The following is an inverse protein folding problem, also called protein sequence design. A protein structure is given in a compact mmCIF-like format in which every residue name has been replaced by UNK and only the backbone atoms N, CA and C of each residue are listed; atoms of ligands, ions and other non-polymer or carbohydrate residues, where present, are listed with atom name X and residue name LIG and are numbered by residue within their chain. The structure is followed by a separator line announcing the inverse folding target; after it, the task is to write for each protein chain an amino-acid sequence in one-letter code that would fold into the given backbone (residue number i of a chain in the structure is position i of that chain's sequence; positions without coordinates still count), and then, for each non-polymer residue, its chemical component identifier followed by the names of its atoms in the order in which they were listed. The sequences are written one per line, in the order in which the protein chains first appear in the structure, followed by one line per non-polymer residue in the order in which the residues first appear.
data_IF_408183517299
#
_entry.id   IF_408183517299
#
_cell.length_a   1.000
_cell.length_b   1.000
_cell.length_c   1.000
_cell.angle_alpha   90.00
_cell.angle_beta   90.00
_cell.angle_gamma   90.00
#
_symmetry.space_group_name_H-M   'P 1'
#
loop_
_entity.id
_entity.type
_entity.pdbx_description
1 polymer ?
#
# COMPACT_ATOMS: atom_id res chain seq x y z
N UNK A 1 -11.94 0.49 10.22
CA UNK A 1 -13.01 -0.35 9.74
C UNK A 1 -12.17 -0.42 8.35
N UNK A 2 -12.08 -2.16 8.19
CA UNK A 2 -12.50 -2.51 7.09
C UNK A 2 -13.23 -3.11 6.34
N UNK A 3 -13.81 -2.01 5.26
CA UNK A 3 -15.43 -1.86 4.56
C UNK A 3 -15.77 -3.53 5.07
N UNK A 4 -16.91 -4.15 5.42
CA UNK A 4 -17.33 -5.09 6.11
C UNK A 4 -17.57 -6.30 4.11
N UNK A 5 -17.51 -7.28 4.05
CA UNK A 5 -17.69 -7.73 3.00
C UNK A 5 -16.77 -8.69 2.15
N UNK A 6 -15.61 -8.66 1.71
CA UNK A 6 -14.43 -9.02 1.41
C UNK A 6 -13.25 -9.73 2.18
N UNK A 7 -13.43 -10.37 3.22
CA UNK A 7 -11.96 -10.71 4.21
C UNK A 7 -11.03 -11.39 3.39
N UNK A 8 -11.26 -12.21 2.77
CA UNK A 8 -10.33 -12.98 1.38
C UNK A 8 -9.45 -11.82 0.44
N UNK A 9 -9.88 -11.32 0.02
CA UNK A 9 -9.46 -10.22 -0.63
C UNK A 9 -8.19 -9.95 -0.36
N UNK A 10 -7.55 -9.37 0.76
CA UNK A 10 -6.57 -8.58 1.72
C UNK A 10 -5.69 -9.82 1.37
N UNK A 11 -6.32 -11.40 2.18
CA UNK A 11 -4.85 -12.25 1.88
C UNK A 11 -4.60 -12.47 0.51
N UNK A 12 -5.26 -12.32 -0.45
CA UNK A 12 -4.81 -12.45 -2.03
C UNK A 12 -4.26 -11.65 -2.48
N UNK A 13 -4.32 -10.28 -2.29
CA UNK A 13 -3.78 -9.31 -2.61
C UNK A 13 -2.22 -9.13 -2.05
N UNK A 14 -1.90 -9.86 -0.77
CA UNK A 14 -0.89 -9.95 0.30
C UNK A 14 -0.09 -10.63 -0.90
N UNK A 15 -0.82 -12.20 -1.24
CA UNK A 15 0.05 -13.19 -1.50
C UNK A 15 0.54 -13.00 -3.19
N UNK A 16 -0.08 -12.53 -3.70
CA UNK A 16 0.10 -12.09 -5.48
C UNK A 16 1.21 -10.89 -5.57
N UNK A 17 1.37 -9.68 -4.45
CA UNK A 17 2.25 -8.65 -4.55
C UNK A 17 3.70 -8.94 -4.07
N UNK A 18 3.58 -9.89 -3.00
CA UNK A 18 4.54 -10.74 -2.45
C UNK A 18 5.37 -11.22 -3.89
N UNK A 19 4.63 -12.28 -4.43
CA UNK A 19 5.18 -12.91 -5.45
C UNK A 19 5.19 -11.75 -6.98
N UNK A 20 5.03 -11.24 -6.90
CA UNK A 20 4.56 -10.20 -8.14
C UNK A 20 6.65 -9.65 -8.25
N UNK A 21 6.97 -9.91 -9.96
CA UNK A 21 8.07 -9.39 -10.18
C UNK A 21 8.08 -8.43 -10.74
N UNK A 22 6.95 -7.48 -11.10
CA UNK A 22 6.76 -6.26 -11.33
C UNK A 22 5.64 -5.78 -10.73
N UNK A 23 5.84 -4.02 -10.64
CA UNK A 23 4.56 -3.00 -10.03
C UNK A 23 3.46 -3.58 -10.45
N UNK A 24 2.42 -4.08 -10.16
CA UNK A 24 0.64 -4.02 -10.42
C UNK A 24 0.16 -3.20 -9.96
N UNK A 25 -0.82 -2.80 -11.05
CA UNK A 25 -2.05 -1.94 -10.66
C UNK A 25 -3.08 -2.69 -9.96
N UNK A 26 -4.27 -1.29 -10.03
CA UNK A 26 -5.67 -2.18 -9.32
C UNK A 26 -6.31 -2.51 -10.51
N UNK A 27 -5.98 -2.54 -11.52
CA UNK A 27 -6.87 -3.33 -12.77
C UNK A 27 -6.04 -4.47 -13.12
N UNK A 28 -5.05 -3.91 -13.16
CA UNK A 28 -3.95 -5.90 -13.29
C UNK A 28 -4.74 -6.93 -12.23
N UNK A 29 -4.77 -6.30 -11.41
CA UNK A 29 -4.73 -7.02 -9.99
C UNK A 29 -6.46 -8.15 -10.25
N UNK A 30 -7.19 -6.53 -10.68
CA UNK A 30 -8.86 -6.94 -10.67
C UNK A 30 -9.03 -8.29 -11.88
N UNK A 31 -8.14 -8.30 -13.16
CA UNK A 31 -8.37 -9.05 -14.22
C UNK A 31 -7.73 -10.63 -13.65
N UNK A 32 -7.00 -10.80 -12.47
CA UNK A 32 -6.36 -12.25 -11.77
C UNK A 32 -7.53 -12.54 -11.84
N UNK A 33 -7.92 -13.97 -11.98
CA UNK A 33 -9.13 -14.81 -11.57
C UNK A 33 -9.06 -14.70 -10.30
N UNK A 34 -8.53 -14.61 -9.28
CA UNK A 34 -8.39 -14.97 -7.77
C UNK A 34 -8.84 -13.82 -7.19
N UNK A 35 -8.59 -12.40 -7.67
CA UNK A 35 -8.86 -11.45 -7.35
C UNK A 35 -10.46 -11.15 -7.75
N UNK A 36 -10.80 -11.21 -9.06
CA UNK A 36 -11.96 -11.54 -9.52
C UNK A 36 -12.85 -11.73 -9.09
N UNK A 37 -12.92 -13.10 -8.76
CA UNK A 37 -14.04 -14.08 -8.16
C UNK A 37 -14.22 -13.77 -6.41
N UNK A 38 -13.58 -12.61 -5.81
CA UNK A 38 -13.80 -11.80 -4.66
C UNK A 38 -13.74 -10.46 -4.24
N UNK A 39 -13.42 -10.01 -5.47
CA UNK A 39 -13.41 -8.22 -5.77
C UNK A 39 -14.80 -8.01 -6.28
N UNK A 40 -15.76 -6.91 -6.19
CA UNK A 40 -16.58 -6.69 -6.69
C UNK A 40 -16.39 -5.47 -8.42
N UNK A 41 -15.33 -5.10 -7.90
CA UNK A 41 -14.48 -4.28 -9.02
C UNK A 41 -12.96 -4.09 -8.73
N UNK A 42 -12.12 -3.26 -9.42
CA UNK A 42 -11.08 -3.12 -9.51
C UNK A 42 -11.07 -1.81 -8.64
N UNK A 43 -12.39 -0.59 -8.60
CA UNK A 43 -12.07 0.55 -7.48
C UNK A 43 -12.38 -0.23 -6.05
N UNK A 44 -12.50 -1.38 -6.04
CA UNK A 44 -12.37 -2.34 -4.61
C UNK A 44 -11.45 -2.53 -4.27
N UNK A 45 -10.45 -3.21 -5.03
CA UNK A 45 -9.03 -3.07 -5.36
C UNK A 45 -8.29 -2.39 -4.94
N UNK A 46 -8.13 -1.19 -5.40
CA UNK A 46 -7.69 -0.06 -5.50
C UNK A 46 -7.83 0.62 -4.02
N UNK A 47 -8.88 0.41 -3.32
CA UNK A 47 -9.11 0.54 -1.21
C UNK A 47 -8.10 0.02 -0.85
N UNK A 48 -8.72 -1.32 -1.34
CA UNK A 48 -7.63 -2.27 -0.18
C UNK A 48 -6.19 -2.09 -0.58
N UNK A 49 -5.34 -1.46 -1.77
CA UNK A 49 -4.29 -1.42 -1.94
C UNK A 49 -4.03 0.19 -1.12
N UNK A 50 -4.96 1.09 -1.04
CA UNK A 50 -4.82 2.66 0.00
C UNK A 50 -3.91 2.11 1.56
N UNK A 51 -5.00 0.71 1.90
CA UNK A 51 -5.06 -0.53 2.96
C UNK A 51 -3.78 -0.73 3.45
N UNK A 52 -2.94 -1.15 2.57
CA UNK A 52 -1.52 -1.77 2.65
C UNK A 52 -0.68 -0.82 2.10
N UNK A 53 -0.92 -0.04 1.58
CA UNK A 53 -0.24 1.21 1.45
C UNK A 53 -0.11 2.07 2.75
N UNK A 54 -0.89 2.12 3.48
CA UNK A 54 -1.13 3.11 4.67
C UNK A 54 -0.86 2.13 5.88
N UNK A 55 -0.13 0.64 5.72
CA UNK A 55 -0.04 -0.32 6.69
C UNK A 55 2.04 -0.06 6.58
N UNK A 56 2.07 0.25 5.66
CA UNK A 56 3.52 0.26 5.44
C UNK A 56 4.03 -0.76 4.54
N UNK A 57 3.00 -2.02 4.02
CA UNK A 57 3.71 -3.22 3.75
C UNK A 57 3.93 -3.45 1.65
N UNK A 58 3.03 -2.26 1.49
CA UNK A 58 3.46 -1.95 -0.26
C UNK A 58 4.18 -0.26 -0.10
N UNK A 59 5.01 -0.61 -1.52
CA UNK A 59 4.96 1.06 -1.78
C UNK A 59 4.38 1.19 -3.08
N UNK A 60 4.16 2.75 -3.19
CA UNK A 60 3.72 3.30 -4.88
C UNK A 60 3.98 3.76 -5.69
N UNK A 61 4.45 3.28 -6.73
CA UNK A 61 5.17 3.74 -8.31
C UNK A 61 3.89 4.40 -8.96
N UNK A 62 4.92 5.62 -9.99
CA UNK A 62 3.91 5.67 -10.75
C UNK A 62 3.52 4.85 -11.96
N UNK A 63 1.93 4.74 -12.37
CA UNK A 63 1.87 3.92 -13.28
C UNK A 63 2.41 4.63 -14.59
N UNK A 64 3.11 3.89 -15.28
CA UNK A 64 3.91 4.22 -16.57
C UNK A 64 3.17 3.36 -17.87
N UNK A 65 2.01 2.84 -17.51
CA UNK A 65 0.74 2.32 -18.72
C UNK A 65 0.12 3.88 -19.31
N UNK A 66 0.08 3.34 -20.71
CA UNK A 66 -0.49 4.95 -21.20
C UNK A 66 -2.07 4.43 -21.99
N UNK A 67 -2.52 3.57 -21.11
CA UNK A 67 -3.42 2.47 -21.84
C UNK A 67 -4.78 3.75 -21.54
N UNK A 68 -5.37 4.05 -22.67
CA UNK A 68 -6.51 5.39 -22.96
C UNK A 68 -7.83 4.21 -22.45
N UNK A 69 -8.02 3.67 -22.57
CA UNK A 69 -9.11 2.55 -22.48
C UNK A 69 -9.57 1.67 -20.90
N UNK A 70 -8.43 1.57 -20.42
CA UNK A 70 -8.93 1.13 -19.10
C UNK A 70 -8.96 2.43 -18.14
N UNK A 71 -9.42 2.79 -17.36
CA UNK A 71 -9.13 3.99 -16.35
C UNK A 71 -8.14 3.78 -15.95
N UNK A 72 -7.16 4.85 -16.35
CA UNK A 72 -5.60 4.84 -15.71
C UNK A 72 -5.60 4.86 -14.42
N UNK A 73 -5.24 3.81 -13.84
CA UNK A 73 -4.79 3.77 -12.36
C UNK A 73 -3.52 4.77 -12.44
N UNK A 74 -3.35 5.78 -11.60
CA UNK A 74 -2.22 6.42 -11.23
C UNK A 74 -1.47 5.84 -10.67
N UNK A 75 -1.24 4.80 -9.81
CA UNK A 75 -0.78 4.24 -8.90
C UNK A 75 -0.58 2.46 -9.16
N UNK A 76 1.02 2.12 -9.23
CA UNK A 76 0.93 0.79 -9.61
C UNK A 76 1.87 0.53 -7.80
N UNK A 77 1.52 -0.62 -7.67
CA UNK A 77 2.12 -1.09 -6.36
C UNK A 77 3.09 -2.62 -5.88
N UNK A 78 4.41 -1.81 -5.32
CA UNK A 78 4.91 -3.11 -5.65
C UNK A 78 5.27 -3.17 -3.59
N UNK A 79 5.75 -4.83 -3.21
CA UNK A 79 5.70 -5.05 -1.79
C UNK A 79 7.07 -4.57 -1.37
N UNK A 80 6.85 -4.37 -0.14
CA UNK A 80 7.98 -3.62 0.47
C UNK A 80 9.42 -3.88 0.63
N UNK A 81 9.94 -3.56 0.63
CA UNK A 81 11.62 -4.71 1.08
C UNK A 81 11.87 -5.53 -0.24
N UNK A 82 10.79 -5.92 -1.38
CA UNK A 82 11.38 -6.92 -2.42
C UNK A 82 12.26 -6.42 -3.76
N UNK A 83 13.80 -6.69 -3.26
CA UNK A 83 14.59 -7.14 -4.48
C UNK A 83 13.91 -7.41 -5.72
N UNK A 84 13.81 -6.30 -6.38
CA UNK A 84 13.25 -5.96 -8.02
C UNK A 84 14.73 -6.23 -8.74
N UNK A 85 14.91 -7.06 -9.73
CA UNK A 85 15.95 -7.10 -10.97
C UNK A 85 15.86 -5.46 -11.01
N UNK A 86 17.44 -4.95 -10.85
CA UNK A 86 17.89 -3.62 -11.30
C UNK A 86 17.02 -3.19 -12.46
N UNK A 87 16.89 -3.54 -13.54
CA UNK A 87 16.66 -3.36 -14.93
C UNK A 87 15.11 -3.27 -14.58
N UNK A 88 14.16 -3.53 -13.70
CA UNK A 88 12.62 -3.79 -13.68
C UNK A 88 12.24 -2.75 -12.01
N UNK A 89 13.26 -2.40 -11.52
CA UNK A 89 13.52 -1.05 -10.51
C UNK A 89 13.14 -0.02 -11.18
N UNK A 90 11.35 0.57 -10.27
CA UNK A 90 10.82 1.77 -10.53
C UNK A 90 11.74 3.21 -9.69
N UNK A 91 12.02 3.86 -11.03
CA UNK A 91 12.97 4.97 -10.88
C UNK A 91 12.55 5.88 -9.88
N UNK A 92 11.46 5.26 -8.90
CA UNK A 92 10.65 6.72 -8.05
C UNK A 92 9.95 5.58 -7.34
N UNK A 93 9.90 5.61 -5.59
CA UNK A 93 8.79 4.24 -5.09
C UNK A 93 8.99 6.08 -3.98
N UNK A 94 7.67 5.50 -3.72
CA UNK A 94 6.80 6.44 -2.67
C UNK A 94 6.47 5.44 -1.58
N UNK A 95 6.90 5.50 -0.40
CA UNK A 95 6.86 5.00 0.90
C UNK A 95 5.45 5.47 1.24
N UNK A 96 4.10 5.20 2.05
CA UNK A 96 3.87 5.86 2.91
C UNK A 96 4.65 6.36 3.94
N UNK A 97 4.73 7.58 3.92
CA UNK A 97 5.05 8.56 5.40
C UNK A 97 3.83 9.15 5.80
N UNK A 98 3.94 8.40 7.44
CA UNK A 98 2.34 8.76 7.91
C UNK A 98 2.23 10.38 8.14
N UNK A 99 1.27 10.90 8.35
CA UNK A 99 0.93 12.66 8.28
C UNK A 99 1.19 12.69 10.03
N UNK A 100 2.19 13.73 10.19
CA UNK A 100 2.83 14.12 11.40
C UNK A 100 1.70 14.75 12.32
N UNK A 101 1.16 14.56 13.07
CA UNK A 101 0.27 15.12 14.08
C UNK A 101 0.78 16.25 14.54
N UNK A 102 2.09 16.22 14.91
CA UNK A 102 2.91 17.24 15.83
C UNK A 102 4.68 17.13 15.08
N UNK A 103 5.04 18.12 14.92
CA UNK A 103 6.31 18.57 13.90
C UNK A 103 7.06 19.31 14.45
N UNK A 104 8.13 19.55 16.35
CA UNK A 104 8.61 20.20 16.35
C UNK A 104 10.10 19.23 16.51
N UNK A 105 11.10 20.28 16.20
CA UNK A 105 12.54 19.79 16.67
C UNK A 105 13.12 18.85 17.69
N UNK A 106 12.26 18.79 18.67
CA UNK A 106 12.73 18.14 20.18
C UNK A 106 11.23 16.46 20.13
N UNK A 107 10.05 16.92 19.44
CA UNK A 107 9.40 16.05 19.41
C UNK A 107 8.42 15.82 18.29
N UNK A 108 8.41 14.62 17.56
CA UNK A 108 7.55 13.95 16.17
C UNK A 108 6.44 13.13 16.74
N UNK A 109 5.56 13.41 16.12
CA UNK A 109 4.13 12.59 16.59
C UNK A 109 3.54 12.24 15.25
N UNK A 110 3.36 10.99 15.07
CA UNK A 110 2.93 10.34 14.06
C UNK A 110 1.69 9.14 13.99
N UNK A 111 0.99 9.13 13.69
CA UNK A 111 -0.67 8.17 13.47
C UNK A 111 -0.13 7.03 12.21
N UNK A 112 -0.45 6.08 12.63
CA UNK A 112 0.14 5.15 10.90
C UNK A 112 -0.78 3.96 11.49
N UNK A 113 -1.84 4.39 11.52
CA UNK A 113 -3.11 3.65 11.29
C UNK A 113 -3.32 2.39 12.84
N UNK A 114 -2.18 1.89 12.80
CA UNK A 114 -2.76 0.86 14.10
C UNK A 114 -1.72 1.09 14.90
N UNK A 115 -0.99 2.58 14.53
CA UNK A 115 -0.12 2.89 15.77
C UNK A 115 0.26 4.52 15.96
N UNK A 116 0.82 5.07 17.30
CA UNK A 116 0.88 6.37 17.28
C UNK A 116 2.45 6.13 17.73
N UNK A 117 3.37 6.61 16.91
CA UNK A 117 4.60 6.85 16.98
C UNK A 117 4.82 8.27 17.73
N UNK A 118 5.54 8.27 18.74
CA UNK A 118 6.07 9.70 19.58
C UNK A 118 7.45 9.45 18.80
N UNK A 119 8.24 10.20 18.62
CA UNK A 119 10.08 9.97 18.49
C UNK A 119 10.18 11.62 19.35
N UNK A 120 11.32 11.01 20.17
CA UNK A 120 11.72 12.00 20.95
C UNK A 120 13.32 11.62 20.59
N UNK A 121 14.56 12.85 21.07
CA UNK A 121 15.95 12.87 20.70
C UNK A 121 16.55 11.96 21.42
N UNK A 122 15.90 11.02 22.25
CA UNK A 122 16.99 9.65 23.10
C UNK A 122 15.19 8.58 23.43
N UNK A 123 14.48 9.26 23.36
CA UNK A 123 13.32 7.63 23.44
C UNK A 123 12.16 7.86 22.26
N UNK A 124 11.98 6.72 21.77
CA UNK A 124 10.68 6.89 20.79
C UNK A 124 9.63 5.79 21.93
N UNK A 125 8.50 6.32 21.48
CA UNK A 125 7.16 5.51 22.09
C UNK A 125 6.39 5.00 21.22
N UNK A 126 5.79 3.53 20.96
CA UNK A 126 4.83 3.38 20.04
C UNK A 126 3.80 2.84 20.65
N UNK A 127 2.53 3.37 20.38
CA UNK A 127 1.20 3.08 21.35
C UNK A 127 0.61 2.48 20.21
N UNK A 128 0.35 0.92 20.54
CA UNK A 128 -0.68 0.55 19.64
C UNK A 128 -2.14 0.48 19.61
N UNK A 129 -3.30 0.60 19.24
CA UNK A 129 -4.52 0.71 19.17
C UNK A 129 -4.66 -0.65 19.35
N UNK A 130 -5.49 -1.11 20.49
CA UNK A 130 -6.49 -2.30 20.62
C UNK A 130 -7.22 -1.88 20.03
N UNK A 131 -8.22 -2.76 18.93
CA UNK A 131 -9.32 -2.82 18.56
C UNK A 131 -9.96 -3.90 19.27
#
# INVERSE_FOLDING_TARGET
MTPEGHNELLPILETILRGATEPLDCNQLYDMQPVRSVAPSANRVSDYLGILFRKGKVSRVQNERNDAVAGRARWAYVWKNKELPDWKKPKEVIDYKPKAILDRPSIYITEDGDNINIELPHLSIVIKKKN
#
